data_IF_553460056207
#
_entry.id   IF_553460056207
#
_cell.length_a   1.000
_cell.length_b   1.000
_cell.length_c   1.000
_cell.angle_alpha   90.00
_cell.angle_beta   90.00
_cell.angle_gamma   90.00
#
_symmetry.space_group_name_H-M   'P 1'
#
loop_
_entity.id
_entity.type
_entity.pdbx_description
1 polymer ?
#
# COMPACT_ATOMS: atom_id res chain seq x y z
N UNK A 1 18.96 7.23 -1.92
CA UNK A 1 18.07 7.73 -1.50
C UNK A 1 17.58 9.10 -0.25
N UNK A 2 18.74 8.71 0.54
CA UNK A 2 19.01 9.54 1.42
C UNK A 2 18.47 11.06 1.70
N UNK A 3 19.52 11.69 0.23
CA UNK A 3 19.05 13.20 0.23
C UNK A 3 17.97 13.53 -0.25
N UNK A 4 16.62 12.66 -0.82
CA UNK A 4 15.25 12.84 -1.17
C UNK A 4 14.29 12.67 0.04
N UNK A 5 14.55 11.88 1.49
CA UNK A 5 13.73 11.60 2.34
C UNK A 5 13.35 13.60 3.03
N UNK A 6 12.11 13.10 3.84
CA UNK A 6 11.63 14.49 4.88
C UNK A 6 10.79 15.37 3.71
N UNK A 7 11.06 15.44 2.38
CA UNK A 7 10.51 16.35 1.58
C UNK A 7 9.12 16.36 1.27
N UNK A 8 8.15 15.21 1.90
CA UNK A 8 6.72 14.99 0.94
C UNK A 8 6.45 14.47 0.28
N UNK A 9 7.19 14.00 0.09
CA UNK A 9 7.29 13.04 -1.35
C UNK A 9 6.83 11.51 -1.26
N UNK A 10 6.68 11.28 -2.22
CA UNK A 10 5.63 10.05 -2.38
C UNK A 10 6.52 8.77 -3.31
N UNK A 11 7.12 7.76 -2.39
CA UNK A 11 8.18 7.35 -3.08
C UNK A 11 7.09 5.91 -3.90
N UNK A 12 7.13 5.30 -4.92
CA UNK A 12 6.50 4.25 -5.69
C UNK A 12 7.59 3.20 -5.75
N UNK A 13 6.98 2.12 -5.29
CA UNK A 13 7.74 0.58 -5.38
C UNK A 13 7.06 -0.53 -5.79
N UNK A 14 7.80 -1.70 -5.99
CA UNK A 14 7.00 -2.79 -6.12
C UNK A 14 6.94 -3.44 -5.19
N UNK A 15 6.54 -4.92 -5.12
CA UNK A 15 5.93 -6.02 -4.47
C UNK A 15 7.26 -6.41 -3.43
N UNK A 16 8.50 -6.25 -4.06
CA UNK A 16 9.22 -7.04 -3.51
C UNK A 16 9.74 -6.00 -2.20
N UNK A 17 9.99 -4.47 -2.35
CA UNK A 17 10.45 -3.69 -1.38
C UNK A 17 8.84 -3.01 -0.75
N UNK A 18 8.17 -3.30 -1.02
CA UNK A 18 6.67 -2.63 -0.18
C UNK A 18 6.20 -3.56 1.17
N UNK A 19 6.23 -2.95 2.14
CA UNK A 19 5.58 -3.44 3.30
C UNK A 19 4.54 -2.53 3.93
N UNK A 20 3.73 -2.81 4.82
CA UNK A 20 2.91 -2.39 5.72
C UNK A 20 3.69 -1.16 7.19
N UNK A 21 4.99 -2.05 7.15
CA UNK A 21 6.01 -1.48 8.56
C UNK A 21 6.65 -0.26 7.88
N UNK A 22 7.04 -0.32 6.92
CA UNK A 22 7.97 0.15 5.94
C UNK A 22 7.28 1.48 5.89
N UNK A 23 6.03 1.50 5.26
CA UNK A 23 5.10 2.58 5.05
C UNK A 23 4.78 3.40 6.11
N UNK A 24 4.71 2.51 7.30
CA UNK A 24 4.97 3.74 8.46
C UNK A 24 5.78 4.18 9.36
N UNK A 25 6.78 3.70 8.90
CA UNK A 25 8.78 4.16 9.40
C UNK A 25 9.39 5.36 7.96
N UNK A 26 8.54 5.48 6.95
CA UNK A 26 8.57 6.45 5.99
C UNK A 26 8.00 7.55 6.30
N UNK A 27 6.35 7.57 6.49
CA UNK A 27 5.86 7.73 7.11
C UNK A 27 5.83 8.95 8.10
N UNK A 28 6.47 8.80 9.13
CA UNK A 28 7.17 9.21 10.41
C UNK A 28 8.34 10.35 9.24
N UNK A 29 9.10 9.77 8.71
CA UNK A 29 9.93 10.14 7.80
C UNK A 29 9.67 11.14 6.66
N UNK A 30 8.10 11.86 7.08
CA UNK A 30 7.65 12.56 6.00
C UNK A 30 7.89 12.12 4.53
N UNK A 31 7.75 10.76 4.15
CA UNK A 31 7.50 10.18 2.99
C UNK A 31 6.84 9.02 2.68
N UNK A 32 5.81 9.04 1.70
CA UNK A 32 4.77 8.34 1.77
C UNK A 32 5.40 7.17 0.75
N UNK A 33 4.66 5.90 1.07
CA UNK A 33 5.28 4.68 0.15
C UNK A 33 3.41 4.43 -0.17
N UNK A 34 3.60 4.21 -1.97
CA UNK A 34 2.89 3.17 -2.61
C UNK A 34 3.69 2.20 -3.50
N UNK A 35 2.85 1.04 -3.33
CA UNK A 35 3.25 -0.19 -3.58
C UNK A 35 2.36 -1.21 -3.73
N UNK A 36 2.55 -2.01 -4.49
CA UNK A 36 1.51 -3.93 -4.09
C UNK A 36 2.16 -4.39 -3.16
N UNK A 37 1.05 -4.81 -2.51
CA UNK A 37 1.39 -6.06 -1.31
C UNK A 37 1.09 -7.50 -1.38
N UNK A 38 2.93 -7.82 -1.06
CA UNK A 38 2.39 -9.67 -1.54
C UNK A 38 1.27 -10.09 -0.27
N UNK A 39 0.33 -10.69 -0.28
CA UNK A 39 -0.44 -11.62 0.11
C UNK A 39 -0.20 -12.12 1.75
N UNK A 40 1.19 -12.45 1.23
CA UNK A 40 2.03 -13.87 2.57
C UNK A 40 2.97 -12.94 3.31
N UNK A 41 2.87 -11.73 3.14
CA UNK A 41 3.98 -10.42 3.97
C UNK A 41 3.21 -10.75 5.26
N UNK A 42 4.30 -10.32 6.21
CA UNK A 42 3.86 -10.54 7.51
C UNK A 42 3.50 -9.12 8.07
N UNK A 43 2.38 -9.09 8.98
CA UNK A 43 2.31 -7.68 9.89
C UNK A 43 0.59 -7.22 8.48
N UNK A 44 0.37 -7.46 7.53
CA UNK A 44 -0.86 -7.58 6.98
C UNK A 44 -2.00 -7.61 7.28
N UNK A 45 -3.25 -7.10 7.28
CA UNK A 45 -4.25 -6.69 7.99
C UNK A 45 -4.65 -7.89 7.28
N UNK A 46 -5.22 -9.26 7.76
CA UNK A 46 -6.01 -10.28 7.76
C UNK A 46 -7.27 -10.16 7.00
N UNK A 47 -7.91 -9.52 7.56
CA UNK A 47 -9.65 -9.08 7.35
C UNK A 47 -9.66 -8.16 5.89
N UNK A 48 -8.50 -7.82 5.81
CA UNK A 48 -8.89 -7.10 4.12
C UNK A 48 -7.73 -8.44 3.09
N UNK A 49 -6.71 -8.74 3.30
CA UNK A 49 -5.75 -9.45 2.63
C UNK A 49 -6.69 -11.19 2.55
N UNK A 50 -7.08 -11.80 3.33
CA UNK A 50 -7.92 -12.70 3.39
C UNK A 50 -9.43 -13.14 2.93
N UNK A 51 -10.54 -11.94 3.21
CA UNK A 51 -11.72 -11.57 2.89
C UNK A 51 -11.82 -12.16 1.56
N UNK A 52 -12.89 -13.07 0.68
CA UNK A 52 -13.46 -12.73 -0.22
C UNK A 52 -14.52 -11.74 -0.41
N UNK A 53 -14.44 -11.01 -1.33
CA UNK A 53 -14.99 -9.57 -2.02
C UNK A 53 -16.08 -9.59 -2.23
N UNK A 54 -16.90 -8.87 -1.73
CA UNK A 54 -18.33 -9.06 -1.93
C UNK A 54 -18.85 -7.51 -2.95
N UNK A 55 -17.86 -6.89 -2.62
CA UNK A 55 -17.91 -5.28 -3.34
C UNK A 55 -16.52 -5.48 -4.34
N UNK A 56 -16.24 -4.31 -5.23
CA UNK A 56 -15.08 -4.16 -6.00
C UNK A 56 -13.52 -3.98 -5.13
N UNK A 57 -14.09 -3.30 -4.38
CA UNK A 57 -12.63 -2.94 -3.17
C UNK A 57 -13.18 -3.45 -1.59
N UNK A 58 -12.33 -3.25 -0.71
CA UNK A 58 -12.14 -3.41 0.83
C UNK A 58 -10.71 -2.72 1.04
N UNK A 59 -11.00 -1.81 1.89
CA UNK A 59 -9.59 -0.78 2.49
C UNK A 59 -9.80 -1.03 4.06
N UNK A 60 -8.44 -1.44 4.48
CA UNK A 60 -8.29 -0.58 6.25
C UNK A 60 -7.06 0.40 6.17
N UNK A 61 -7.88 1.40 7.42
CA UNK A 61 -6.61 2.39 7.51
C UNK A 61 -5.85 1.84 9.16
N UNK A 62 -4.63 2.39 9.40
CA UNK A 62 -4.22 2.35 10.81
C UNK A 62 -3.13 3.35 10.45
N UNK A 63 -2.65 4.35 11.31
CA UNK A 63 -1.75 5.01 11.99
C UNK A 63 -1.41 5.72 10.59
N UNK A 64 -2.53 6.52 10.13
CA UNK A 64 -1.92 6.98 8.10
C UNK A 64 -1.67 6.00 7.27
N UNK A 65 -1.64 4.65 7.00
CA UNK A 65 -1.19 3.68 6.10
C UNK A 65 -2.29 3.00 6.17
N UNK A 66 -2.89 3.37 4.49
CA UNK A 66 -3.80 2.56 4.37
C UNK A 66 -3.62 1.24 3.33
N UNK A 67 -4.34 0.02 3.63
CA UNK A 67 -3.97 -0.88 2.78
C UNK A 67 -5.64 -1.69 2.14
N UNK A 68 -5.33 -1.47 0.94
CA UNK A 68 -6.22 -1.30 0.09
C UNK A 68 -6.38 -3.07 -0.68
N UNK A 69 -7.14 -3.62 -0.97
CA UNK A 69 -7.59 -4.47 -1.80
C UNK A 69 -8.74 -4.77 -2.75
N UNK A 70 -8.55 -4.79 -3.78
CA UNK A 70 -9.71 -4.54 -5.07
C UNK A 70 -9.51 -6.04 -5.98
N UNK A 71 -10.80 -5.69 -6.63
CA UNK A 71 -11.30 -7.27 -8.27
C UNK A 71 -11.24 -6.69 -9.12
N UNK A 72 -10.62 -6.30 -9.64
CA UNK A 72 -11.73 -5.97 -11.28
C UNK A 72 -12.29 -7.24 -12.19
N UNK A 73 -12.73 -6.50 -13.18
CA UNK A 73 -13.37 -7.91 -13.74
C UNK A 73 -13.15 -7.31 -15.56
N UNK A 74 -12.59 -6.67 -15.76
CA UNK A 74 -11.60 -6.26 -17.48
C UNK A 74 -11.45 -4.80 -17.27
N UNK A 75 -10.46 -4.88 -18.65
CA UNK A 75 -9.69 -3.71 -18.58
C UNK A 75 -10.29 -2.25 -18.54
N UNK A 76 -9.57 -1.19 -18.02
CA UNK A 76 -9.47 0.08 -17.65
C UNK A 76 -8.16 0.95 -18.59
N UNK A 77 -7.79 1.50 -19.67
CA UNK A 77 -6.54 2.18 -19.69
C UNK A 77 -6.81 3.88 -18.93
N UNK A 78 -5.65 3.79 -18.48
CA UNK A 78 -5.91 4.98 -17.39
C UNK A 78 -4.66 5.47 -17.07
N UNK A 79 -4.41 6.91 -17.49
CA UNK A 79 -3.30 7.50 -17.10
C UNK A 79 -3.25 8.89 -15.56
N UNK A 80 -2.52 8.72 -15.11
CA UNK A 80 -2.86 9.77 -14.21
C UNK A 80 -1.35 9.66 -12.84
#
# INVERSE_FOLDING_TARGET
MEPLFHQGRILFTDNFHTSAVLAQELLNQKTHLVGTLRKKRKLNPTEVTTKKLKREMIAREHNGVVVLKWQDKRDIPTLS
#
